data_IF_349804715484
#
_entry.id   IF_349804715484
#
_cell.length_a   1.000
_cell.length_b   1.000
_cell.length_c   1.000
_cell.angle_alpha   90.00
_cell.angle_beta   90.00
_cell.angle_gamma   90.00
#
_symmetry.space_group_name_H-M   'P 1'
#
loop_
_entity.id
_entity.type
_entity.pdbx_description
1 polymer ?
#
# COMPACT_ATOMS: atom_id res chain seq x y z
N UNK A 1 22.51 4.48 1.96
CA UNK A 1 21.35 4.47 0.69
C UNK A 1 21.30 5.30 0.16
N UNK A 2 21.76 5.32 -0.96
CA UNK A 2 21.86 6.37 -2.17
C UNK A 2 20.08 6.47 -2.29
N UNK A 3 19.22 7.72 -3.07
CA UNK A 3 18.19 7.38 -2.87
C UNK A 3 17.88 7.35 -4.65
N UNK A 4 16.41 5.89 -5.14
CA UNK A 4 16.22 5.41 -5.73
C UNK A 4 16.19 6.30 -6.91
N UNK A 5 16.22 7.81 -7.11
CA UNK A 5 15.34 8.80 -7.70
C UNK A 5 16.47 9.77 -8.35
N UNK A 6 16.97 9.74 -9.79
CA UNK A 6 17.50 11.00 -10.04
C UNK A 6 15.87 11.37 -11.59
N UNK A 7 15.59 12.30 -11.59
CA UNK A 7 14.56 12.97 -12.79
C UNK A 7 15.24 12.77 -13.87
N UNK A 8 14.59 11.68 -14.83
CA UNK A 8 14.84 12.10 -16.28
C UNK A 8 13.80 12.46 -16.95
N UNK A 9 13.40 13.41 -17.69
CA UNK A 9 12.25 13.87 -18.11
C UNK A 9 11.74 13.51 -19.35
N UNK A 10 12.10 11.89 -19.50
CA UNK A 10 11.75 11.23 -20.30
C UNK A 10 11.26 9.57 -19.82
N UNK A 11 10.94 9.59 -18.53
CA UNK A 11 10.08 8.48 -17.32
C UNK A 11 8.80 8.76 -16.84
N UNK A 12 8.06 8.10 -17.97
CA UNK A 12 6.73 8.54 -17.71
C UNK A 12 6.13 6.99 -16.56
N UNK A 13 7.28 7.08 -16.04
CA UNK A 13 6.88 5.85 -14.53
C UNK A 13 6.31 5.58 -12.95
N UNK A 14 5.28 5.50 -12.88
CA UNK A 14 5.23 5.30 -11.43
C UNK A 14 5.22 3.91 -10.81
N UNK A 15 6.17 4.17 -9.77
CA UNK A 15 5.79 3.09 -8.55
C UNK A 15 4.69 2.71 -7.67
N UNK A 16 4.26 1.38 -7.47
CA UNK A 16 3.35 1.29 -6.62
C UNK A 16 3.70 0.40 -5.94
N UNK A 17 3.24 0.58 -4.23
CA UNK A 17 3.51 -0.60 -3.40
C UNK A 17 2.12 -0.88 -2.59
N UNK A 18 2.16 -2.80 -2.69
CA UNK A 18 0.92 -3.28 -2.29
C UNK A 18 0.95 -3.10 -0.41
N UNK A 19 -0.55 -2.90 -0.28
CA UNK A 19 -1.08 -2.87 1.11
C UNK A 19 -1.35 -4.31 1.47
N UNK A 20 -2.06 -4.72 2.64
CA UNK A 20 -2.63 -5.60 3.63
C UNK A 20 -3.16 -6.38 2.15
N UNK A 21 -3.22 -7.95 2.25
CA UNK A 21 -3.68 -8.51 1.37
C UNK A 21 -3.39 -9.20 0.68
N UNK A 22 -2.08 -8.97 0.06
CA UNK A 22 -1.01 -9.32 -0.67
C UNK A 22 -0.08 -10.16 -0.43
N UNK A 23 -0.22 -10.25 0.94
CA UNK A 23 0.95 -11.21 1.74
C UNK A 23 0.35 -12.58 1.13
N UNK A 24 1.51 -13.62 1.09
CA UNK A 24 1.40 -15.46 1.16
C UNK A 24 3.12 -15.59 1.44
N UNK A 25 2.78 -17.30 1.99
CA UNK A 25 3.69 -17.85 2.70
C UNK A 25 4.91 -18.23 0.84
N UNK A 26 6.32 -17.83 1.54
CA UNK A 26 7.00 -17.95 0.27
C UNK A 26 7.43 -16.60 -0.52
N UNK A 27 6.80 -15.52 -0.40
CA UNK A 27 6.88 -13.98 -0.89
C UNK A 27 8.34 -13.58 -0.64
N UNK A 28 8.79 -12.85 -1.82
CA UNK A 28 9.93 -12.38 -2.06
C UNK A 28 11.49 -13.66 -1.17
N UNK A 29 10.92 -15.31 -1.28
CA UNK A 29 11.74 -16.37 -1.27
C UNK A 29 12.77 -16.13 -2.25
N UNK A 30 12.74 -16.20 -3.65
CA UNK A 30 13.37 -16.39 -4.65
C UNK A 30 14.49 -15.24 -5.07
N UNK A 31 14.17 -13.92 -4.82
CA UNK A 31 14.27 -12.62 -4.46
C UNK A 31 15.72 -13.02 -3.50
N UNK A 32 15.50 -13.17 -2.31
CA UNK A 32 16.60 -13.62 -1.09
C UNK A 32 17.31 -14.82 -1.73
N UNK A 33 17.37 -16.03 -2.53
CA UNK A 33 18.33 -16.89 -3.04
C UNK A 33 19.33 -16.30 -3.78
N UNK A 34 18.82 -15.30 -5.02
CA UNK A 34 19.43 -15.07 -6.08
C UNK A 34 19.62 -13.71 -6.17
N UNK A 35 19.46 -12.72 -5.21
CA UNK A 35 19.56 -11.01 -5.51
C UNK A 35 20.69 -11.23 -4.00
N UNK A 36 22.09 -10.80 -3.66
CA UNK A 36 22.58 -10.70 -2.62
C UNK A 36 22.42 -9.09 -1.71
N UNK A 37 21.44 -8.37 -2.61
CA UNK A 37 21.01 -7.48 -2.21
C UNK A 37 19.73 -7.30 -1.29
N UNK A 38 18.48 -8.25 -2.28
CA UNK A 38 17.53 -8.32 -1.46
C UNK A 38 17.69 -9.11 -0.32
N UNK A 39 18.58 -10.17 -0.14
CA UNK A 39 18.96 -10.47 1.10
C UNK A 39 19.42 -9.95 2.21
N UNK A 40 20.01 -8.77 1.29
CA UNK A 40 20.47 -8.05 2.93
C UNK A 40 19.36 -7.12 3.23
N UNK A 41 18.46 -6.89 2.73
CA UNK A 41 17.45 -6.05 2.83
C UNK A 41 16.51 -6.81 3.82
N UNK A 42 16.22 -8.18 3.65
CA UNK A 42 15.37 -9.08 4.52
C UNK A 42 16.13 -9.42 5.79
N UNK A 43 17.55 -9.34 6.09
CA UNK A 43 18.12 -9.66 7.29
C UNK A 43 18.40 -8.47 7.81
N UNK A 44 18.24 -7.11 7.24
CA UNK A 44 18.55 -6.07 7.68
C UNK A 44 17.08 -5.71 8.66
N UNK A 45 15.95 -5.99 7.79
CA UNK A 45 14.34 -6.53 8.40
C UNK A 45 14.01 -7.36 9.79
N UNK A 46 15.17 -8.37 9.86
CA UNK A 46 15.05 -9.64 10.78
C UNK A 46 16.26 -8.62 12.22
N UNK A 47 16.83 -7.57 11.52
CA UNK A 47 17.99 -6.71 12.80
C UNK A 47 17.13 -6.19 13.97
N UNK A 48 16.61 -5.49 12.71
CA UNK A 48 15.79 -3.92 13.13
C UNK A 48 14.32 -4.12 13.65
N UNK A 49 13.76 -5.47 13.85
CA UNK A 49 12.27 -5.73 14.30
C UNK A 49 13.25 -6.70 15.86
N UNK A 50 14.32 -7.32 15.34
CA UNK A 50 14.72 -8.14 16.60
C UNK A 50 14.36 -9.57 16.41
N UNK A 51 13.82 -10.05 15.57
CA UNK A 51 12.84 -11.41 15.52
C UNK A 51 13.17 -11.90 13.88
N UNK A 52 12.56 -13.21 13.39
CA UNK A 52 13.25 -13.47 11.91
C UNK A 52 11.63 -13.32 11.40
N UNK A 53 11.73 -12.01 11.07
CA UNK A 53 10.33 -12.52 9.97
C UNK A 53 10.68 -12.87 8.48
N UNK A 54 11.95 -12.62 8.15
CA UNK A 54 12.07 -13.22 6.91
C UNK A 54 11.95 -15.14 6.51
N UNK A 55 11.93 -15.34 8.35
CA UNK A 55 11.28 -16.66 8.15
C UNK A 55 10.20 -17.16 7.87
N UNK A 56 9.77 -16.22 8.41
CA UNK A 56 7.97 -16.26 8.66
C UNK A 56 7.44 -15.79 7.72
N UNK A 57 7.89 -14.65 6.58
CA UNK A 57 7.38 -14.33 4.87
C UNK A 57 7.58 -16.25 4.46
N UNK A 58 8.42 -16.74 4.43
CA UNK A 58 9.43 -17.64 3.70
C UNK A 58 8.33 -18.86 4.41
N UNK A 59 8.37 -19.69 5.37
CA UNK A 59 8.17 -20.68 5.88
C UNK A 59 6.41 -20.97 6.11
N UNK A 60 6.20 -19.54 6.65
CA UNK A 60 5.00 -19.49 7.71
C UNK A 60 4.88 -19.55 9.01
N UNK A 61 4.00 -19.95 9.87
CA UNK A 61 2.54 -20.24 9.11
C UNK A 61 1.73 -19.17 9.08
N UNK A 62 1.04 -19.05 7.74
CA UNK A 62 0.14 -18.42 6.97
C UNK A 62 -0.63 -17.33 8.14
N UNK A 63 -1.17 -17.75 8.66
CA UNK A 63 -1.97 -16.69 9.99
C UNK A 63 -1.38 -16.02 11.08
N UNK A 64 0.03 -16.43 11.58
CA UNK A 64 0.67 -15.86 11.38
C UNK A 64 1.49 -14.42 10.66
N UNK A 65 1.93 -14.64 9.33
CA UNK A 65 1.79 -13.88 8.54
C UNK A 65 0.88 -13.01 7.75
N UNK A 66 -0.26 -13.36 8.24
CA UNK A 66 -1.57 -12.58 7.89
C UNK A 66 -1.66 -11.91 9.30
N UNK A 67 -1.26 -12.02 10.55
CA UNK A 67 -1.68 -11.24 11.24
C UNK A 67 -0.96 -9.52 11.46
N UNK A 68 -1.81 -8.13 11.19
CA UNK A 68 -1.73 -7.05 10.64
C UNK A 68 -0.59 -6.47 11.79
N UNK A 69 0.20 -6.99 12.38
CA UNK A 69 1.53 -7.17 12.89
C UNK A 69 3.03 -7.29 12.41
N UNK A 70 2.67 -8.38 11.75
CA UNK A 70 3.26 -8.90 11.17
C UNK A 70 3.83 -8.71 9.27
N UNK A 71 1.94 -9.01 8.92
CA UNK A 71 1.76 -8.46 7.82
C UNK A 71 2.06 -6.99 6.95
N UNK A 72 2.32 -5.77 8.34
CA UNK A 72 2.62 -4.58 7.45
C UNK A 72 4.36 -5.41 7.01
N UNK A 73 5.15 -5.09 7.91
CA UNK A 73 6.54 -5.10 7.39
C UNK A 73 7.26 -5.90 7.01
N UNK A 74 6.49 -7.32 6.56
CA UNK A 74 6.81 -8.41 5.98
C UNK A 74 6.58 -7.65 4.46
N UNK A 75 5.63 -6.92 3.84
CA UNK A 75 5.14 -6.71 3.11
C UNK A 75 5.83 -5.30 2.17
N UNK A 76 6.19 -4.39 3.33
CA UNK A 76 7.12 -3.71 3.07
C UNK A 76 9.07 -3.81 3.07
N UNK A 77 8.98 -4.93 3.68
CA UNK A 77 10.68 -6.38 3.41
C UNK A 77 10.84 -6.80 1.84
N UNK A 78 9.20 -7.45 1.77
CA UNK A 78 9.48 -7.52 0.25
C UNK A 78 9.65 -6.87 -0.55
N UNK A 79 9.11 -5.54 -0.55
CA UNK A 79 8.97 -4.26 -1.60
C UNK A 79 10.36 -3.48 -1.65
N UNK A 80 10.75 -3.36 -0.41
CA UNK A 80 12.33 -2.94 -0.44
C UNK A 80 13.55 -4.34 -0.85
N UNK A 81 12.66 -5.56 -1.17
CA UNK A 81 13.83 -6.34 -1.09
C UNK A 81 13.69 -6.33 -2.78
N UNK A 82 12.84 -6.16 -3.52
CA UNK A 82 12.11 -5.93 -5.07
C UNK A 82 13.02 -4.94 -4.90
N UNK A 83 12.95 -3.71 -4.55
CA UNK A 83 13.59 -2.35 -5.13
C UNK A 83 14.90 -2.68 -5.49
N UNK A 84 15.83 -2.93 -4.32
CA UNK A 84 16.87 -3.69 -3.93
C UNK A 84 17.72 -4.64 -5.33
N UNK A 85 16.85 -5.73 -5.41
CA UNK A 85 17.17 -6.57 -6.68
C UNK A 85 16.82 -5.69 -8.00
N UNK A 86 16.38 -5.03 -7.90
CA UNK A 86 16.33 -4.55 -9.63
C UNK A 86 17.69 -3.34 -9.60
N UNK A 87 17.49 -2.85 -8.41
CA UNK A 87 18.71 -1.81 -8.28
C UNK A 87 20.57 -2.58 -8.68
N UNK A 88 19.76 -3.63 -8.40
CA UNK A 88 21.47 -4.84 -8.76
C UNK A 88 21.58 -4.85 -9.67
N UNK A 89 19.80 -5.52 -10.46
CA UNK A 89 19.87 -5.72 -12.37
C UNK A 89 20.45 -5.02 -12.72
N UNK A 90 19.96 -3.82 -12.51
CA UNK A 90 20.08 -2.52 -13.77
C UNK A 90 21.84 -1.64 -13.16
N UNK A 91 21.78 -1.64 -12.57
CA UNK A 91 22.94 -1.04 -12.28
C UNK A 91 22.84 0.51 -12.20
N UNK A 92 23.50 1.74 -12.90
CA UNK A 92 22.70 2.76 -12.61
C UNK A 92 21.72 3.36 -13.14
N UNK A 93 20.38 3.24 -12.03
CA UNK A 93 19.06 3.33 -12.98
C UNK A 93 18.93 4.77 -13.43
N UNK A 94 19.91 5.82 -13.28
CA UNK A 94 19.86 7.29 -13.48
C UNK A 94 20.46 6.83 -15.48
N UNK A 95 21.07 6.01 -15.25
CA UNK A 95 21.57 5.68 -16.79
C UNK A 95 20.61 5.40 -17.63
N UNK A 96 19.46 4.34 -17.00
CA UNK A 96 18.77 3.36 -18.14
C UNK A 96 17.05 3.82 -18.11
N UNK A 97 17.56 4.89 -17.30
CA UNK A 97 15.99 5.80 -17.35
C UNK A 97 14.95 4.56 -16.16
N UNK A 98 14.97 4.37 -15.35
CA UNK A 98 14.60 3.43 -14.58
C UNK A 98 13.82 3.80 -13.35
N UNK A 99 13.84 5.05 -13.46
CA UNK A 99 13.40 6.12 -12.06
C UNK A 99 11.82 6.79 -12.37
N UNK A 100 11.26 6.62 -11.35
CA UNK A 100 9.80 6.91 -11.15
C UNK A 100 9.58 8.17 -10.86
N UNK A 101 8.45 8.56 -11.70
CA UNK A 101 8.17 10.10 -11.85
C UNK A 101 6.99 10.45 -10.40
N UNK A 102 6.32 9.45 -10.06
CA UNK A 102 5.62 9.55 -8.69
C UNK A 102 5.75 8.17 -8.07
N UNK A 103 5.87 8.09 -6.79
CA UNK A 103 5.58 6.73 -6.06
C UNK A 103 4.33 6.96 -4.85
N UNK A 104 3.57 5.65 -5.03
CA UNK A 104 2.40 5.36 -4.49
C UNK A 104 2.59 4.45 -3.58
N UNK A 105 1.30 4.25 -2.84
CA UNK A 105 1.45 2.70 -1.62
C UNK A 105 -0.18 2.71 -1.28
N UNK A 106 -0.55 1.44 -1.57
CA UNK A 106 -2.12 1.04 -0.55
C UNK A 106 -1.87 1.27 0.83
N UNK A 107 -2.98 1.73 1.52
CA UNK A 107 -2.61 1.87 3.44
C UNK A 107 -1.44 1.77 3.60
N UNK A 108 -1.04 0.48 4.11
CA UNK A 108 0.61 0.65 4.60
C UNK A 108 1.63 0.32 3.50
N UNK A 109 1.40 0.41 2.11
CA UNK A 109 2.31 0.71 1.03
C UNK A 109 2.48 2.04 1.09
N UNK A 110 1.60 3.30 1.75
CA UNK A 110 2.13 4.54 1.61
C UNK A 110 3.75 4.52 2.49
N UNK A 111 3.89 3.79 3.54
CA UNK A 111 5.05 3.96 4.50
C UNK A 111 6.52 2.84 3.54
N UNK A 112 6.18 2.55 2.39
CA UNK A 112 7.02 2.08 1.81
C UNK A 112 7.39 2.96 0.54
N UNK A 113 6.64 3.94 0.09
CA UNK A 113 6.21 4.54 -0.72
C UNK A 113 6.94 5.87 -0.15
N UNK A 114 7.17 6.00 1.21
CA UNK A 114 8.05 7.39 2.06
C UNK A 114 9.49 6.71 1.90
N UNK A 115 9.72 5.30 2.20
CA UNK A 115 10.95 4.48 2.16
C UNK A 115 11.79 4.87 0.56
N UNK A 116 11.05 4.39 -0.53
CA UNK A 116 11.31 4.85 -2.10
C UNK A 116 11.67 5.91 -2.26
N UNK A 117 10.95 7.08 -1.65
CA UNK A 117 11.12 8.28 -1.91
C UNK A 117 12.07 9.26 -0.97
N UNK A 118 13.28 8.08 0.06
CA UNK A 118 13.76 9.07 0.92
C UNK A 118 13.69 9.49 1.71
N UNK A 119 12.29 9.61 2.13
CA UNK A 119 11.34 10.60 3.03
C UNK A 119 11.78 10.18 4.51
N UNK A 120 11.86 8.61 4.83
CA UNK A 120 12.31 7.97 5.83
C UNK A 120 13.41 6.78 5.84
N UNK A 121 14.06 6.36 6.52
CA UNK A 121 14.78 5.63 6.73
C UNK A 121 14.12 3.83 6.27
N UNK A 122 14.53 2.74 6.11
CA UNK A 122 14.06 1.68 5.78
C UNK A 122 14.01 1.39 7.14
N UNK A 123 14.69 1.39 8.10
CA UNK A 123 14.52 0.80 9.62
C UNK A 123 13.39 1.63 10.26
N UNK A 124 13.07 2.96 10.38
CA UNK A 124 12.25 3.26 10.76
C UNK A 124 10.66 3.37 10.09
N UNK A 125 11.05 2.94 8.31
CA UNK A 125 9.90 2.71 7.93
C UNK A 125 9.41 1.33 8.53
N UNK A 126 10.22 0.15 8.59
CA UNK A 126 9.57 -1.07 9.22
C UNK A 126 9.23 -0.59 10.68
N UNK A 127 9.65 -0.26 11.84
CA UNK A 127 9.37 0.02 13.01
C UNK A 127 7.81 0.62 13.18
N UNK A 128 7.85 1.69 12.05
CA UNK A 128 6.65 2.73 11.99
C UNK A 128 5.28 1.50 11.72
N UNK A 129 5.59 0.58 10.90
CA UNK A 129 4.29 -0.21 10.23
C UNK A 129 4.22 -1.36 11.32
N UNK A 130 6.04 -1.74 11.99
CA UNK A 130 4.98 -2.57 13.15
C UNK A 130 4.46 -2.20 13.86
N UNK A 131 4.81 -0.77 14.71
CA UNK A 131 4.00 -0.03 15.12
C UNK A 131 1.91 0.13 14.97
N UNK A 132 2.22 0.43 13.68
CA UNK A 132 1.23 0.80 13.25
C UNK A 132 0.06 -0.65 13.27
N UNK A 133 0.75 -1.59 12.76
CA UNK A 133 -0.01 -2.41 12.58
C UNK A 133 -0.02 -3.78 14.07
N UNK A 134 0.48 -2.90 15.32
CA UNK A 134 0.02 -3.32 17.00
C UNK A 134 -0.97 -2.58 17.19
N UNK A 135 -0.62 -0.96 17.09
CA UNK A 135 -2.18 -0.13 17.67
C UNK A 135 -3.38 -0.75 16.89
N UNK A 136 -3.09 -1.03 15.43
CA UNK A 136 -4.61 -1.37 14.81
C UNK A 136 -5.16 -2.71 15.04
N UNK A 137 -4.52 -3.73 15.80
CA UNK A 137 -4.90 -5.09 16.53
C UNK A 137 -5.52 -4.99 17.99
N UNK A 138 -4.23 -3.27 18.80
CA UNK A 138 -5.01 -3.07 19.35
C UNK A 138 -6.35 -2.54 20.07
N UNK A 139 -6.50 -1.49 18.77
CA UNK A 139 -7.84 -1.11 18.67
C UNK A 139 -8.88 -1.83 18.14
N UNK A 140 -8.34 -3.03 17.37
CA UNK A 140 -9.62 -4.28 16.96
C UNK A 140 -9.98 -5.02 17.91
N UNK A 141 -9.14 -5.27 19.11
CA UNK A 141 -9.82 -5.92 19.71
C UNK A 141 -10.48 -5.11 20.74
N UNK A 142 -9.60 -3.97 21.07
CA UNK A 142 -11.11 -2.84 22.17
C UNK A 142 -12.41 -2.62 21.66
N UNK A 143 -12.30 -2.88 19.88
CA UNK A 143 -13.67 -2.28 19.13
C UNK A 143 -13.58 -2.93 17.93
N UNK A 144 -13.74 -4.27 17.92
CA UNK A 144 -14.22 -4.72 17.16
C UNK A 144 -15.15 -4.52 15.86
N UNK A 145 -14.85 -4.59 14.94
CA UNK A 145 -15.16 -3.75 13.80
C UNK A 145 -15.32 -4.87 12.27
N UNK A 146 -16.29 -4.67 11.41
CA UNK A 146 -16.15 -5.29 10.41
C UNK A 146 -15.65 -4.35 8.94
N UNK A 147 -15.61 -4.70 7.94
CA UNK A 147 -15.03 -4.83 6.64
C UNK A 147 -15.98 -5.42 5.55
N UNK A 148 -16.30 -4.84 4.21
CA UNK A 148 -16.83 -5.30 3.28
C UNK A 148 -15.76 -5.10 2.20
N UNK A 149 -16.58 -6.20 1.11
CA UNK A 149 -16.29 -5.61 -0.40
C UNK A 149 -17.58 -5.22 -1.46
N UNK A 150 -17.74 -4.29 -1.51
CA UNK A 150 -18.71 -3.71 -2.49
C UNK A 150 -18.58 -3.65 -3.92
N UNK A 151 -19.17 -4.79 -4.16
CA UNK A 151 -18.86 -4.92 -6.21
C UNK A 151 -19.91 -3.99 -7.14
N UNK A 152 -20.13 -3.51 -8.31
CA UNK A 152 -20.76 -3.05 -9.19
C UNK A 152 -21.45 -1.61 -8.63
N UNK A 153 -21.21 -0.91 -7.58
CA UNK A 153 -21.69 0.56 -7.24
C UNK A 153 -20.57 1.49 -7.59
N UNK A 154 -20.79 2.33 -7.96
CA UNK A 154 -20.26 3.97 -7.78
C UNK A 154 -20.14 4.50 -6.37
N UNK A 155 -18.74 5.23 -6.14
CA UNK A 155 -18.36 5.34 -4.76
C UNK A 155 -18.95 6.54 -4.18
N UNK A 156 -20.03 7.18 -5.11
CA UNK A 156 -20.77 8.09 -4.61
C UNK A 156 -22.01 8.08 -3.71
N UNK A 157 -22.26 6.86 -4.64
CA UNK A 157 -23.72 6.12 -4.02
C UNK A 157 -23.48 5.06 -2.69
N UNK A 158 -21.81 4.19 -2.23
CA UNK A 158 -21.61 3.57 -1.45
C UNK A 158 -21.67 4.91 -0.05
N UNK A 159 -20.99 5.91 -0.34
CA UNK A 159 -20.70 6.65 0.60
C UNK A 159 -21.75 7.52 1.24
N UNK A 160 -23.07 7.88 0.67
CA UNK A 160 -24.25 8.49 0.55
C UNK A 160 -25.18 7.04 1.46
N UNK A 161 -24.93 5.71 1.01
CA UNK A 161 -25.71 5.02 1.67
C UNK A 161 -24.88 4.51 2.97
N UNK A 162 -23.83 4.93 3.00
CA UNK A 162 -23.14 4.37 4.19
C UNK A 162 -22.84 5.72 5.15
N UNK A 163 -23.50 7.00 4.85
CA UNK A 163 -23.98 8.01 6.09
C UNK A 163 -25.33 7.98 6.47
N UNK A 164 -26.12 7.03 5.27
CA UNK A 164 -27.64 6.88 5.88
C UNK A 164 -27.80 6.07 6.90
N UNK A 165 -26.76 4.81 6.91
CA UNK A 165 -26.36 3.71 7.43
C UNK A 165 -25.70 4.18 9.32
N UNK A 166 -25.57 5.72 9.02
CA UNK A 166 -24.73 5.37 10.37
C UNK A 166 -25.69 6.56 10.95
N UNK A 167 -25.20 6.77 12.73
CA UNK A 167 -25.91 7.54 13.36
C UNK A 167 -25.79 7.00 14.95
N UNK A 168 -26.67 7.32 15.70
CA UNK A 168 -26.19 7.48 17.15
C UNK A 168 -26.11 5.83 17.19
N UNK A 169 -24.35 5.70 17.82
CA UNK A 169 -23.80 4.60 17.26
C UNK A 169 -23.61 3.34 16.54
N UNK A 170 -23.91 3.56 15.34
CA UNK A 170 -23.65 3.46 14.02
C UNK A 170 -22.68 3.88 13.73
N UNK A 171 -21.94 3.09 13.01
CA UNK A 171 -20.68 3.82 12.59
C UNK A 171 -20.90 2.70 10.72
N UNK A 172 -20.76 3.37 9.52
CA UNK A 172 -20.36 2.75 8.36
C UNK A 172 -19.66 4.36 7.62
N UNK A 173 -18.93 3.30 6.73
CA UNK A 173 -17.88 4.54 6.00
C UNK A 173 -16.93 3.68 4.78
N UNK A 174 -16.86 4.73 3.63
CA UNK A 174 -16.05 4.18 2.48
C UNK A 174 -14.76 4.19 3.33
N UNK A 175 -14.14 3.19 3.76
CA UNK A 175 -12.86 2.46 3.58
C UNK A 175 -11.74 3.09 2.75
N UNK A 176 -11.94 2.05 1.61
CA UNK A 176 -11.03 2.76 0.00
C UNK A 176 -11.81 2.20 -0.78
N UNK A 177 -11.86 3.35 -1.74
CA UNK A 177 -11.76 3.67 -3.32
C UNK A 177 -11.02 3.17 -4.15
N UNK A 178 -11.06 1.53 -4.21
CA UNK A 178 -10.04 0.83 -4.81
C UNK A 178 -9.92 0.99 -6.60
N UNK A 179 -11.28 1.29 -7.22
CA UNK A 179 -11.38 1.38 -8.15
C UNK A 179 -12.79 1.39 -9.14
N UNK A 180 -13.12 1.88 -10.43
CA UNK A 180 -14.82 1.94 -10.54
C UNK A 180 -15.33 0.60 -10.43
N UNK A 181 -16.25 0.80 -9.37
CA UNK A 181 -17.51 -0.55 -8.93
C UNK A 181 -16.52 -1.40 -8.11
N UNK A 182 -15.59 -1.34 -7.24
CA UNK A 182 -14.95 -1.97 -6.39
C UNK A 182 -14.56 -1.00 -5.16
N UNK A 183 -15.66 -0.32 -3.96
CA UNK A 183 -15.63 -0.24 -3.09
C UNK A 183 -15.53 -0.88 -1.63
N UNK A 184 -14.41 -0.85 -0.40
CA UNK A 184 -14.57 -0.93 0.77
C UNK A 184 -15.34 -0.17 1.34
N UNK A 185 -16.56 -0.86 2.47
CA UNK A 185 -16.74 -0.18 3.10
C UNK A 185 -16.41 -0.61 4.48
N UNK A 186 -15.98 0.06 5.94
CA UNK A 186 -15.90 -0.02 7.30
C UNK A 186 -16.64 0.64 8.32
N UNK A 187 -16.29 -0.23 9.17
CA UNK A 187 -17.55 0.51 10.53
C UNK A 187 -17.67 -0.61 11.69
N UNK A 188 -18.65 -0.07 12.90
CA UNK A 188 -18.81 -1.17 13.61
C UNK A 188 -20.01 -2.27 13.17
N UNK A 189 -20.62 -3.14 13.98
CA UNK A 189 -21.28 -4.31 13.66
C UNK A 189 -22.75 -3.53 13.60
N UNK A 190 -23.48 -2.63 14.06
CA UNK A 190 -24.76 -2.11 13.87
C UNK A 190 -24.54 -1.21 12.49
N UNK A 191 -23.60 -0.31 12.50
CA UNK A 191 -23.97 0.16 11.12
C UNK A 191 -23.05 -0.52 9.88
N UNK A 192 -22.61 -1.40 9.79
CA UNK A 192 -22.05 -2.03 8.70
C UNK A 192 -23.38 -3.36 8.22
N UNK A 193 -24.32 -3.83 9.13
CA UNK A 193 -25.19 -4.32 8.85
C UNK A 193 -25.96 -3.84 8.05
N UNK A 194 -26.34 -2.57 8.91
CA UNK A 194 -27.47 -1.86 7.87
C UNK A 194 -26.85 -0.96 6.75
N UNK A 195 -25.65 -1.00 6.28
CA UNK A 195 -25.16 -0.36 5.42
C UNK A 195 -24.92 -1.43 4.28
N UNK A 196 -24.31 -2.80 4.52
CA UNK A 196 -24.56 -4.11 3.72
C UNK A 196 -26.13 -4.08 3.44
N UNK A 197 -27.18 -4.51 4.07
CA UNK A 197 -28.17 -4.29 3.37
C UNK A 197 -28.79 -3.72 2.48
N UNK A 198 -28.72 -2.14 3.11
CA UNK A 198 -29.04 -0.83 2.10
C UNK A 198 -27.78 -1.05 0.57
N UNK A 199 -27.09 -1.70 0.58
CA UNK A 199 -25.98 -1.57 -0.51
C UNK A 199 -26.77 -2.74 -1.93
N UNK A 200 -27.35 -3.96 -0.68
CA UNK A 200 -27.06 -4.86 -1.59
C UNK A 200 -28.74 -4.44 -2.27
N UNK A 201 -29.98 -3.93 -1.48
CA UNK A 201 -31.39 -3.51 -2.00
C UNK A 201 -31.09 -2.44 -2.98
N UNK A 202 -30.06 -1.45 -3.23
CA UNK A 202 -29.87 -0.82 -3.89
C UNK A 202 -28.99 -1.08 -5.44
N UNK A 203 -29.00 -2.64 -5.55
CA UNK A 203 -28.29 -3.43 -6.59
C UNK A 203 -26.83 -3.83 -6.48
N UNK A 204 -26.09 -3.49 -5.71
CA UNK A 204 -24.85 -4.29 -5.56
C UNK A 204 -24.84 -5.27 -6.35
N UNK A 205 -24.02 -5.80 -6.89
CA UNK A 205 -23.51 -6.94 -7.88
C UNK A 205 -23.24 -7.88 -6.24
N UNK A 206 -21.93 -7.58 -5.61
CA UNK A 206 -21.87 -8.37 -4.14
C UNK A 206 -21.57 -7.68 -3.29
N UNK A 207 -21.55 -8.01 -2.17
CA UNK A 207 -21.43 -7.62 -1.09
C UNK A 207 -20.96 -8.69 -0.36
N UNK A 208 -19.76 -8.32 -0.24
CA UNK A 208 -18.58 -9.42 0.39
C UNK A 208 -17.91 -9.04 1.67
N UNK A 209 -18.30 -9.91 3.11
CA UNK A 209 -17.45 -9.30 4.58
C UNK A 209 -16.18 -10.10 4.41
N UNK A 210 -15.56 -9.17 4.49
CA UNK A 210 -13.89 -9.78 4.78
C UNK A 210 -13.66 -9.78 6.41
N UNK A 211 -12.99 -11.62 6.04
CA UNK A 211 -12.49 -11.65 7.22
C UNK A 211 -11.83 -10.91 8.17
N UNK A 212 -11.79 -10.25 8.38
CA UNK A 212 -11.32 -9.43 9.26
C UNK A 212 -12.37 -8.63 10.60
N UNK A 213 -11.45 -8.57 12.13
CA UNK A 213 -12.36 -7.86 12.94
C UNK A 213 -11.42 -6.56 13.27
N UNK A 214 -10.82 -6.12 12.04
CA UNK A 214 -10.20 -4.93 12.07
C UNK A 214 -10.79 -3.54 11.32
N UNK A 215 -11.65 -2.65 12.27
CA UNK A 215 -12.60 -1.42 11.20
C UNK A 215 -11.28 -0.59 10.60
N UNK A 216 -10.31 -1.17 9.93
CA UNK A 216 -9.23 0.26 9.16
C UNK A 216 -10.33 1.46 8.53
N UNK A 217 -9.55 2.45 8.88
CA UNK A 217 -9.83 3.69 7.70
C UNK A 217 -10.86 3.96 8.00
N UNK A 218 -11.51 4.16 9.63
CA UNK A 218 -13.07 4.26 9.98
C UNK A 218 -12.87 4.98 11.36
N UNK A 219 -13.54 5.59 11.75
CA UNK A 219 -13.55 6.50 12.89
C UNK A 219 -13.24 5.45 14.39
N UNK A 220 -13.47 4.16 14.24
CA UNK A 220 -13.13 2.93 15.21
C UNK A 220 -11.44 3.06 15.00
N UNK A 221 -10.46 3.85 14.14
CA UNK A 221 -8.99 3.97 14.37
C UNK A 221 -8.50 5.05 15.38
N UNK A 222 -9.64 5.64 15.54
CA UNK A 222 -8.84 6.99 16.67
C UNK A 222 -8.49 7.16 17.14
N UNK A 223 -8.64 5.92 18.59
CA UNK A 223 -7.60 5.48 19.18
C UNK A 223 -5.82 4.76 18.76
N UNK A 224 -5.81 4.38 17.84
CA UNK A 224 -4.90 3.63 16.79
C UNK A 224 -3.98 5.29 16.65
N UNK A 225 -4.65 5.67 15.49
CA UNK A 225 -4.39 7.32 15.33
C UNK A 225 -3.39 8.72 16.19
N UNK A 226 -4.55 8.49 16.90
CA UNK A 226 -3.75 9.05 18.09
C UNK A 226 -2.34 8.66 18.47
N UNK A 227 -2.72 7.22 19.13
CA UNK A 227 -0.80 6.55 19.43
C UNK A 227 0.08 7.08 18.38
N UNK A 228 0.02 6.46 17.16
CA UNK A 228 0.63 6.48 16.27
C UNK A 228 1.31 7.88 16.39
N UNK A 229 0.77 9.06 16.51
CA UNK A 229 1.10 10.43 16.09
C UNK A 229 2.55 10.57 17.20
N UNK A 230 2.48 10.14 17.91
CA UNK A 230 3.96 9.67 18.74
C UNK A 230 5.44 8.84 18.15
N UNK A 231 4.50 8.03 17.58
CA UNK A 231 5.71 7.23 17.02
C UNK A 231 6.41 7.88 15.35
N UNK A 232 4.77 8.88 14.78
CA UNK A 232 5.57 9.48 13.07
C UNK A 232 6.22 10.67 13.70
N UNK A 233 5.70 11.76 15.24
CA UNK A 233 6.94 13.06 15.69
C UNK A 233 8.04 12.21 15.79
N UNK A 234 8.59 11.36 16.91
CA UNK A 234 9.34 10.48 16.98
C UNK A 234 10.30 10.37 15.64
N UNK A 235 9.77 10.34 14.04
CA UNK A 235 10.74 9.26 13.35
C UNK A 235 11.45 11.07 12.27
N UNK A 236 12.26 10.95 12.32
CA UNK A 236 13.25 11.40 11.08
C UNK A 236 12.40 11.42 10.29
N UNK A 237 11.90 12.52 9.12
CA UNK A 237 11.41 12.84 8.35
C UNK A 237 11.90 13.78 7.33
N UNK A 238 12.05 13.45 5.79
CA UNK A 238 12.60 14.30 4.88
C UNK A 238 11.67 14.57 3.74
N UNK A 239 11.91 15.76 3.56
CA UNK A 239 11.28 16.25 1.91
C UNK A 239 11.51 14.79 1.33
N UNK A 240 10.47 14.88 0.36
CA UNK A 240 10.41 13.25 -0.86
C UNK A 240 10.96 13.40 -1.81
N UNK A 241 12.48 13.23 -2.48
CA UNK A 241 13.19 13.54 -3.61
C UNK A 241 12.36 12.85 -4.92
N UNK A 242 11.11 12.16 -4.96
CA UNK A 242 9.97 11.94 -5.85
C UNK A 242 8.94 12.13 -5.40
N UNK A 243 7.21 12.65 -5.61
CA UNK A 243 6.61 12.74 -5.13
C UNK A 243 5.74 11.95 -4.60
N UNK A 244 5.23 11.74 -3.87
CA UNK A 244 4.14 10.60 -3.14
C UNK A 244 2.82 10.96 -3.39
N UNK A 245 2.05 10.30 -3.64
CA UNK A 245 0.50 10.25 -4.17
C UNK A 245 -0.05 9.97 -2.23
N UNK A 246 -0.65 11.02 -1.80
CA UNK A 246 -1.07 10.27 -0.53
C UNK A 246 -2.46 9.62 -0.82
N UNK A 247 -3.04 8.62 0.23
CA UNK A 247 -4.13 8.06 0.19
C UNK A 247 -5.14 8.80 0.33
N UNK A 248 -5.11 9.91 1.45
CA UNK A 248 -6.67 10.28 1.88
C UNK A 248 -6.91 11.28 1.04
N UNK A 249 -6.17 12.10 0.17
CA UNK A 249 -5.91 13.58 -0.72
C UNK A 249 -6.24 13.16 -1.80
N UNK A 250 -5.28 11.35 -2.16
CA UNK A 250 -4.67 11.78 -3.74
C UNK A 250 -3.77 13.36 -3.89
N UNK A 251 -3.39 13.92 -3.56
CA UNK A 251 -2.61 15.01 -3.56
C UNK A 251 -1.31 14.78 -3.45
N UNK A 252 -0.33 15.32 -4.09
CA UNK A 252 1.31 15.11 -4.30
C UNK A 252 1.68 15.32 -2.52
N UNK A 253 2.45 14.69 -2.15
CA UNK A 253 3.00 14.92 -0.74
C UNK A 253 4.56 15.33 -1.05
N UNK A 254 4.74 16.56 -1.34
CA UNK A 254 6.08 17.38 -1.20
C UNK A 254 6.97 18.09 -0.28
N UNK A 255 6.25 18.16 1.10
CA UNK A 255 6.54 18.91 2.08
C UNK A 255 6.66 17.98 3.17
N UNK A 256 7.48 17.52 4.23
CA UNK A 256 7.60 17.32 5.39
C UNK A 256 6.34 17.08 6.57
N UNK A 257 5.65 18.27 6.30
CA UNK A 257 4.38 18.59 7.05
C UNK A 257 2.81 17.91 6.54
N UNK A 258 3.00 17.97 5.09
CA UNK A 258 2.09 17.33 4.13
C UNK A 258 2.10 15.64 4.75
N UNK A 259 3.81 14.99 4.47
CA UNK A 259 3.28 13.75 5.07
C UNK A 259 3.05 13.24 6.58
N UNK A 260 3.43 14.02 7.11
CA UNK A 260 2.97 14.06 8.47
C UNK A 260 1.45 14.20 8.50
N UNK A 261 1.07 15.30 8.09
CA UNK A 261 -0.72 15.32 8.22
C UNK A 261 -1.42 14.17 7.42
N UNK A 262 -0.71 14.01 6.49
CA UNK A 262 -1.26 12.35 5.70
C UNK A 262 -0.95 11.09 6.74
N UNK A 263 -0.45 10.82 7.13
CA UNK A 263 0.27 9.39 8.17
C UNK A 263 -0.82 10.05 9.02
N UNK A 264 -0.77 10.89 10.05
CA UNK A 264 -2.24 11.29 10.91
C UNK A 264 -3.10 10.67 10.72
N UNK A 265 -4.12 11.26 9.40
CA UNK A 265 -5.53 11.37 8.64
C UNK A 265 -5.91 9.94 8.22
N UNK A 266 -4.42 9.13 7.66
CA UNK A 266 -4.70 7.76 7.16
C UNK A 266 -5.27 6.78 7.84
N UNK A 267 -4.87 6.62 8.73
CA UNK A 267 -6.08 5.29 9.59
C UNK A 267 -7.17 5.36 10.35
N UNK A 268 -8.17 6.91 9.66
CA UNK A 268 -9.37 7.35 9.67
C UNK A 268 -10.12 7.35 8.54
N UNK A 269 -8.97 7.79 7.89
CA UNK A 269 -9.64 8.50 6.35
C UNK A 269 -9.93 7.30 5.46
N UNK A 270 -10.32 7.71 4.26
CA UNK A 270 -10.52 6.44 3.31
C UNK A 270 -8.97 6.55 2.18
N UNK A 271 -9.19 5.24 1.91
CA UNK A 271 -7.96 5.31 0.64
C UNK A 271 -8.68 5.65 -0.82
N UNK A 272 -8.34 7.13 -1.08
CA UNK A 272 -8.73 7.47 -2.16
C UNK A 272 -7.97 6.62 -3.60
N UNK A 273 -7.88 5.82 -3.54
CA UNK A 273 -7.21 4.99 -4.54
C UNK A 273 -7.17 4.99 -5.87
N UNK A 274 -8.62 5.06 -6.49
CA UNK A 274 -9.03 5.90 -7.73
C UNK A 274 -8.43 7.25 -8.25
N UNK A 275 -8.39 7.65 -7.44
CA UNK A 275 -8.24 9.12 -7.45
C UNK A 275 -6.86 9.14 -7.92
N UNK A 276 -5.93 8.59 -6.98
CA UNK A 276 -4.74 8.53 -6.46
C UNK A 276 -3.79 8.02 -8.35
N UNK A 277 -4.29 6.61 -8.92
CA UNK A 277 -3.93 6.13 -10.04
C UNK A 277 -4.42 6.90 -11.10
N UNK A 278 -5.71 7.65 -11.09
CA UNK A 278 -5.85 8.66 -12.09
C UNK A 278 -5.19 9.80 -12.07
N UNK A 279 -5.65 10.89 -11.17
CA UNK A 279 -4.15 12.19 -10.79
C UNK A 279 -2.91 11.52 -11.53
N UNK A 280 -2.22 10.37 -11.03
CA UNK A 280 -0.70 10.17 -12.16
C UNK A 280 -0.99 9.89 -13.49
N UNK A 281 -2.06 9.38 -13.99
CA UNK A 281 -2.03 8.69 -15.45
C UNK A 281 -2.48 10.09 -16.13
N UNK A 282 -3.52 11.21 -15.93
CA UNK A 282 -3.77 12.48 -15.71
C UNK A 282 -2.16 13.28 -15.95
N UNK A 283 -1.48 13.29 -15.12
CA UNK A 283 -0.06 13.84 -15.39
C UNK A 283 1.09 13.17 -16.00
N UNK A 284 0.76 12.12 -16.71
CA UNK A 284 1.12 11.58 -18.26
C UNK A 284 2.13 10.31 -17.94
N UNK A 285 1.69 9.79 -16.29
CA UNK A 285 2.38 8.14 -15.83
C UNK A 285 1.37 7.68 -17.52
N UNK A 286 2.76 6.55 -17.84
CA UNK A 286 2.17 5.77 -19.10
C UNK A 286 2.95 3.89 -18.69
N UNK A 287 3.25 3.88 -17.49
CA UNK A 287 3.42 2.66 -17.14
C UNK A 287 3.59 2.82 -15.61
N UNK A 288 2.66 1.59 -14.61
CA UNK A 288 2.77 1.60 -13.80
C UNK A 288 3.41 0.06 -13.38
N UNK A 289 4.52 0.76 -12.06
CA UNK A 289 5.46 -0.50 -11.98
C UNK A 289 4.80 -1.17 -10.45
N UNK A 290 4.07 -2.28 -10.02
CA UNK A 290 4.05 -2.73 -8.73
C UNK A 290 4.90 -3.72 -8.21
N UNK A 291 5.80 -2.97 -6.78
CA UNK A 291 6.88 -3.82 -6.55
C UNK A 291 6.67 -4.32 -5.04
N UNK A 292 6.67 -5.84 -5.22
CA UNK A 292 6.65 -6.86 -3.60
C UNK A 292 5.89 -7.24 -4.17
N UNK A 293 5.15 -7.98 -2.80
CA UNK A 293 4.38 -9.39 -3.31
C UNK A 293 2.84 -8.95 -3.78
N UNK A 294 2.90 -10.01 -4.73
CA UNK A 294 1.19 -9.84 -5.20
C UNK A 294 1.23 -9.60 -6.38
N UNK A 295 0.44 -8.76 -6.91
CA UNK A 295 -0.50 -8.10 -8.33
C UNK A 295 -1.94 -7.70 -8.11
N UNK A 296 -2.11 -7.15 -6.87
CA UNK A 296 -3.07 -6.55 -6.91
C UNK A 296 -3.43 -5.55 -7.22
N UNK A 297 -2.33 -4.36 -7.17
CA UNK A 297 -2.51 -2.86 -7.65
C UNK A 297 -2.44 -2.59 -8.95
N UNK A 298 -1.80 -3.45 -9.91
CA UNK A 298 -1.48 -3.89 -11.46
C UNK A 298 -2.98 -4.33 -12.16
N UNK A 299 -3.69 -5.02 -10.97
CA UNK A 299 -5.16 -5.50 -11.19
C UNK A 299 -6.14 -4.12 -11.12
N UNK A 300 -5.74 -3.34 -9.72
CA UNK A 300 -6.75 -2.20 -9.51
C UNK A 300 -6.19 -0.93 -10.97
N UNK A 301 -5.18 -1.02 -11.56
CA UNK A 301 -4.50 0.18 -12.44
C UNK A 301 -5.33 0.07 -13.68
N UNK A 302 -5.63 -1.94 -13.99
CA UNK A 302 -5.95 -2.01 -15.41
C UNK A 302 -7.32 -1.72 -15.74
N UNK A 303 -8.05 -1.01 -14.48
CA UNK A 303 -9.79 -0.81 -14.52
C UNK A 303 -9.88 0.86 -14.15
N UNK A 304 -8.72 1.03 -13.57
CA UNK A 304 -8.48 2.81 -13.65
C UNK A 304 -8.37 3.32 -14.89
N UNK A 305 -6.60 3.15 -15.01
CA UNK A 305 -5.95 3.81 -16.09
C UNK A 305 -5.89 2.76 -17.22
N UNK A 306 -6.76 2.17 -18.15
CA UNK A 306 -6.74 0.92 -19.22
C UNK A 306 -5.90 0.82 -20.01
N UNK A 307 -5.41 2.25 -20.89
CA UNK A 307 -4.20 2.44 -21.36
C UNK A 307 -2.85 2.32 -21.12
N UNK A 308 -2.39 2.28 -19.55
CA UNK A 308 -1.05 2.45 -19.43
C UNK A 308 -0.91 0.80 -19.12
N UNK A 309 0.48 1.16 -19.41
CA UNK A 309 1.25 -0.31 -19.11
C UNK A 309 1.61 -0.62 -17.68
N UNK A 310 1.26 -1.90 -17.58
CA UNK A 310 1.62 -2.56 -15.83
C UNK A 310 2.48 -3.47 -16.02
N UNK A 311 3.26 -3.44 -15.07
CA UNK A 311 4.57 -3.89 -14.87
C UNK A 311 5.01 -4.41 -13.24
N UNK A 312 4.55 -5.84 -12.71
CA UNK A 312 4.73 -6.21 -11.46
C UNK A 312 6.73 -7.08 -11.54
N UNK A 313 6.71 -6.52 -10.17
CA UNK A 313 8.09 -6.82 -10.03
C UNK A 313 8.18 -7.87 -8.54
N UNK A 314 8.15 -8.80 -8.45
CA UNK A 314 7.46 -9.72 -7.08
C UNK A 314 8.41 -11.03 -6.88
N UNK A 315 9.78 -11.48 -8.30
CA UNK A 315 10.05 -12.55 -7.92
C UNK A 315 11.20 -12.11 -9.20
N UNK A 316 12.26 -13.55 -9.51
CA UNK A 316 13.51 -13.05 -10.53
C UNK A 316 13.29 -12.91 -12.15
N UNK A 317 12.16 -13.26 -12.30
CA UNK A 317 11.47 -13.29 -13.77
C UNK A 317 11.25 -11.50 -13.58
N UNK A 318 10.31 -11.31 -12.70
CA UNK A 318 9.87 -9.46 -12.77
C UNK A 318 10.85 -8.23 -12.63
N UNK A 319 11.84 -9.08 -11.84
CA UNK A 319 13.12 -8.58 -11.81
C UNK A 319 13.41 -7.94 -13.37
N UNK A 320 13.86 -9.24 -14.23
CA UNK A 320 14.58 -9.43 -15.10
C UNK A 320 13.69 -8.75 -16.69
N UNK A 321 12.44 -9.18 -16.45
CA UNK A 321 12.01 -8.94 -17.94
C UNK A 321 11.80 -6.73 -17.17
N UNK A 322 11.34 -6.40 -16.14
CA UNK A 322 11.35 -4.63 -16.51
C UNK A 322 12.55 -4.61 -16.55
N UNK A 323 13.87 -5.21 -16.33
CA UNK A 323 15.45 -4.23 -16.69
C UNK A 323 15.65 -4.80 -18.33
N UNK A 324 15.23 -5.91 -18.61
CA UNK A 324 15.21 -6.04 -19.95
C UNK A 324 14.59 -4.58 -20.71
N UNK A 325 13.13 -4.62 -20.23
CA UNK A 325 12.22 -3.65 -20.84
C UNK A 325 12.72 -2.53 -20.71
N UNK A 326 13.37 -1.73 -19.86
CA UNK A 326 14.27 -0.54 -19.34
C UNK A 326 15.51 -0.52 -20.73
N UNK A 327 16.43 -1.72 -20.55
CA UNK A 327 17.72 -0.98 -21.14
C UNK A 327 17.13 -1.41 -22.68
N UNK A 328 15.98 -2.04 -23.49
CA UNK A 328 15.87 -2.44 -24.86
C UNK A 328 14.57 -1.78 -25.54
N UNK A 329 13.70 -0.67 -24.35
CA UNK A 329 12.89 -0.11 -24.70
C UNK A 329 11.57 -0.67 -25.77
N UNK A 330 11.80 -2.39 -25.13
CA UNK A 330 10.67 -3.53 -25.53
C UNK A 330 9.90 -3.21 -25.09
N UNK A 331 8.36 -3.15 -26.01
CA UNK A 331 7.34 -3.49 -25.39
C UNK A 331 6.79 -4.86 -25.00
N UNK A 332 7.10 -4.68 -23.21
CA UNK A 332 6.69 -6.02 -22.77
C UNK A 332 5.13 -6.73 -23.33
N UNK A 333 5.27 -7.72 -24.07
CA UNK A 333 3.79 -8.28 -24.82
C UNK A 333 2.52 -8.54 -24.05
#
# INVERSE_FOLDING_TARGET
MQPFLGLSTANHTAFLFPGQGSQHVGMAGELHQHYPAARAALEEADDVLGFALSRLMFDGPEDELTDTINAQPALMAASVAAMRALEAELGDLSATGGQAVYVAGHSMGEYTALVAAGSISYADGLRLVRERGRLMKLAGEQAPGLMAAILGLEEAQVAEICAQASGEGAIAQVANDNCPGQIVISGNRSGMEAAMAALTAAGARKVVPLAVSIAAHSPLMQPAAEALCAAIDATTILPPQTPIIGNTTAQELTTVDAIRNELTAQLTGSVQWTASVQRMADAGVTTFVELGAGEVLTGLVKRIARSARRVTVRDVEGVRAYAEMLRFGIAAS
#
